data_IF_132068630558
#
_entry.id   IF_132068630558
#
_cell.length_a   1.000
_cell.length_b   1.000
_cell.length_c   1.000
_cell.angle_alpha   90.00
_cell.angle_beta   90.00
_cell.angle_gamma   90.00
#
_symmetry.space_group_name_H-M   'P 1'
#
loop_
_entity.id
_entity.type
_entity.pdbx_description
1 polymer ?
#
# COMPACT_ATOMS: atom_id res chain seq x y z
N UNK A 1 0.32 -13.81 23.07
CA UNK A 1 -0.74 -13.99 21.66
C UNK A 1 0.26 -12.54 20.77
N UNK A 2 0.29 -12.79 19.24
CA UNK A 2 0.12 -11.62 18.80
C UNK A 2 -1.17 -11.46 17.91
N UNK A 3 -1.28 -10.14 17.92
CA UNK A 3 -2.40 -9.58 17.21
C UNK A 3 -2.07 -9.32 15.60
N UNK A 4 -2.57 -9.96 14.72
CA UNK A 4 -2.12 -9.89 13.43
C UNK A 4 -2.95 -9.47 12.65
N UNK A 5 -3.24 -8.49 12.07
CA UNK A 5 -4.11 -7.63 11.25
C UNK A 5 -3.86 -7.89 9.98
N UNK A 6 -4.44 -8.52 9.36
CA UNK A 6 -4.18 -9.24 7.34
C UNK A 6 -5.34 -7.82 6.56
N UNK A 7 -4.58 -7.01 5.70
CA UNK A 7 -5.09 -6.66 4.74
C UNK A 7 -5.03 -7.19 3.48
N UNK A 8 -5.98 -7.37 2.94
CA UNK A 8 -6.11 -8.11 1.62
C UNK A 8 -6.14 -7.07 0.19
N UNK A 9 -5.60 -7.11 -0.78
CA UNK A 9 -5.28 -5.69 -1.71
C UNK A 9 -4.64 -4.33 -1.29
N UNK A 10 -3.26 -4.17 -2.12
CA UNK A 10 -2.54 -3.32 -2.30
C UNK A 10 -2.48 -2.00 -3.14
N UNK A 11 -4.15 -1.65 -3.21
CA UNK A 11 -5.04 -0.65 -4.20
C UNK A 11 -5.12 0.46 -3.21
N UNK A 12 -5.44 1.47 -3.46
CA UNK A 12 -5.58 2.44 -2.78
C UNK A 12 -6.43 2.82 -1.70
N UNK A 13 -7.05 2.05 -1.29
CA UNK A 13 -7.84 1.82 0.10
C UNK A 13 -7.13 1.05 0.83
N UNK A 14 -6.50 -0.55 0.20
CA UNK A 14 -6.04 -1.33 1.25
C UNK A 14 -4.48 -0.27 1.90
N UNK A 15 -4.10 0.13 1.33
CA UNK A 15 -2.55 1.27 1.03
C UNK A 15 -3.03 2.17 2.43
N UNK A 16 -4.12 2.49 2.35
CA UNK A 16 -4.47 3.96 2.99
C UNK A 16 -4.95 3.19 4.48
N UNK A 17 -5.71 1.95 4.41
CA UNK A 17 -6.07 1.05 5.24
C UNK A 17 -4.79 0.23 5.83
N UNK A 18 -3.85 0.20 5.48
CA UNK A 18 -2.43 -0.04 6.00
C UNK A 18 -1.64 0.60 6.92
N UNK A 19 -1.71 1.97 6.20
CA UNK A 19 -1.02 3.14 6.91
C UNK A 19 -1.52 3.67 8.46
N UNK A 20 -2.71 3.70 8.55
CA UNK A 20 -3.56 4.54 9.47
C UNK A 20 -3.07 3.41 10.79
N UNK A 21 -3.27 2.25 10.55
CA UNK A 21 -3.08 1.07 12.01
C UNK A 21 -1.67 1.54 11.96
N UNK A 22 -0.84 1.17 10.90
CA UNK A 22 0.85 1.24 11.20
C UNK A 22 1.16 2.41 12.16
N UNK A 23 0.73 3.79 11.80
CA UNK A 23 1.02 4.95 12.33
C UNK A 23 0.64 5.21 14.09
N UNK A 24 -0.67 4.36 14.00
CA UNK A 24 -1.43 4.25 15.22
C UNK A 24 -0.67 3.51 16.46
N UNK A 25 -0.36 2.27 15.85
CA UNK A 25 -0.04 0.98 16.72
C UNK A 25 1.45 1.08 16.55
N UNK A 26 2.16 1.71 16.42
CA UNK A 26 3.61 2.08 16.01
C UNK A 26 4.81 1.12 17.12
N UNK A 27 4.09 1.97 18.33
CA UNK A 27 4.45 0.87 19.63
C UNK A 27 4.72 -0.71 20.29
N UNK A 28 3.10 -0.60 19.53
CA UNK A 28 2.78 -2.59 19.88
C UNK A 28 3.46 -3.01 18.79
N UNK A 29 3.39 -2.63 17.38
CA UNK A 29 3.88 -3.20 16.58
C UNK A 29 6.00 -3.47 17.12
N UNK A 30 7.17 -2.43 17.38
CA UNK A 30 7.84 -2.78 17.54
C UNK A 30 8.15 -3.31 18.91
N UNK A 31 6.96 -3.15 19.53
CA UNK A 31 7.09 -4.33 20.92
C UNK A 31 6.65 -5.70 20.48
N UNK A 32 6.70 -6.42 19.16
CA UNK A 32 6.08 -7.65 18.46
C UNK A 32 4.58 -7.79 18.97
N UNK A 33 3.94 -6.96 19.57
CA UNK A 33 2.24 -7.18 20.10
C UNK A 33 1.45 -7.20 18.85
N UNK A 34 1.94 -6.64 17.51
CA UNK A 34 1.31 -6.22 16.64
C UNK A 34 1.64 -6.52 15.48
N UNK A 35 1.16 -7.45 14.21
CA UNK A 35 1.66 -8.11 13.37
C UNK A 35 0.80 -7.03 12.05
N UNK A 36 1.07 -6.01 11.44
CA UNK A 36 0.76 -6.32 10.16
C UNK A 36 0.76 -6.57 9.00
N UNK A 37 0.03 -7.12 8.28
CA UNK A 37 0.24 -8.27 6.91
C UNK A 37 -0.26 -7.14 5.77
N UNK A 38 -0.08 -7.06 4.84
CA UNK A 38 -0.72 -6.16 3.40
C UNK A 38 -0.56 -7.57 2.33
N UNK A 39 -1.27 -8.18 1.99
CA UNK A 39 -1.05 -8.56 0.69
C UNK A 39 -1.59 -7.95 -0.57
N UNK A 40 -0.87 -7.82 -1.48
CA UNK A 40 -0.92 -7.13 -2.82
C UNK A 40 -0.77 -8.33 -3.85
N UNK A 41 -1.40 -8.13 -4.95
CA UNK A 41 -1.12 -8.78 -6.57
C UNK A 41 0.69 -8.33 -6.90
N UNK A 42 0.66 -6.44 -6.83
CA UNK A 42 1.74 -5.62 -7.22
C UNK A 42 2.81 -5.58 -6.22
N UNK A 43 4.24 -5.62 -6.28
CA UNK A 43 5.01 -4.63 -5.61
C UNK A 43 4.76 -3.04 -5.81
N UNK A 44 3.61 -2.80 -6.84
CA UNK A 44 3.75 -1.52 -7.54
C UNK A 44 2.34 -0.96 -7.62
N UNK A 45 2.36 0.15 -6.75
CA UNK A 45 0.95 0.94 -6.74
C UNK A 45 0.86 2.10 -7.87
N UNK A 46 0.01 1.93 -8.86
CA UNK A 46 -0.16 2.71 -9.57
C UNK A 46 -1.04 4.02 -9.54
N UNK A 47 -0.72 5.52 -9.69
CA UNK A 47 -1.90 6.51 -9.60
C UNK A 47 -2.61 6.30 -10.77
N UNK A 48 -3.81 5.15 -10.60
CA UNK A 48 -5.01 4.74 -11.89
C UNK A 48 -5.10 6.23 -12.44
N UNK A 49 -5.84 7.21 -12.00
CA UNK A 49 -6.41 8.63 -12.12
C UNK A 49 -5.55 9.05 -13.19
N UNK A 50 -4.23 9.02 -13.30
CA UNK A 50 -3.37 9.28 -15.00
C UNK A 50 -3.40 8.57 -15.60
N UNK A 51 -4.10 7.10 -15.60
CA UNK A 51 -4.08 6.52 -16.82
C UNK A 51 -4.63 7.23 -18.24
N UNK A 52 -5.66 7.93 -18.48
CA UNK A 52 -5.93 8.67 -19.24
C UNK A 52 -4.92 9.64 -19.88
N UNK A 53 -4.01 10.25 -19.17
CA UNK A 53 -2.84 11.23 -20.36
C UNK A 53 -2.11 10.24 -21.01
N UNK A 54 -2.19 8.85 -20.16
CA UNK A 54 -0.94 7.84 -21.02
C UNK A 54 -1.58 8.11 -22.59
N UNK A 55 -2.94 8.03 -23.01
CA UNK A 55 -3.50 7.98 -24.48
C UNK A 55 -3.26 8.89 -24.92
N UNK A 56 -2.83 10.28 -24.52
CA UNK A 56 -2.37 11.64 -25.04
C UNK A 56 -1.13 11.97 -24.61
N UNK A 57 -0.26 10.59 -24.58
CA UNK A 57 1.32 10.83 -24.82
C UNK A 57 1.81 12.21 -23.75
N UNK A 58 1.07 12.58 -22.64
CA UNK A 58 1.38 13.12 -21.87
C UNK A 58 2.43 12.67 -20.35
N UNK A 59 2.16 11.46 -20.23
CA UNK A 59 2.84 10.83 -18.82
C UNK A 59 3.11 9.35 -19.88
N UNK A 60 4.39 8.67 -18.88
CA UNK A 60 4.46 7.35 -19.71
C UNK A 60 4.04 6.29 -18.62
N UNK A 61 3.73 5.04 -18.96
CA UNK A 61 3.24 4.23 -17.90
C UNK A 61 4.19 4.37 -16.16
N UNK A 62 5.51 3.99 -16.83
CA UNK A 62 5.94 3.71 -16.02
C UNK A 62 6.74 5.16 -14.67
N UNK A 63 5.78 6.00 -15.36
CA UNK A 63 6.47 7.36 -14.38
C UNK A 63 4.83 7.40 -13.22
N UNK A 64 4.05 6.54 -13.40
CA UNK A 64 2.76 6.16 -12.65
C UNK A 64 2.87 5.46 -11.87
N UNK A 65 3.71 4.47 -11.70
CA UNK A 65 4.11 3.59 -10.91
C UNK A 65 4.88 3.80 -9.50
N UNK A 66 4.83 3.59 -8.48
CA UNK A 66 5.53 3.65 -6.89
C UNK A 66 5.65 2.30 -6.54
N UNK A 67 6.76 1.81 -5.95
CA UNK A 67 7.11 1.12 -5.10
C UNK A 67 6.42 0.89 -4.18
N UNK A 68 6.00 -0.25 -3.30
CA UNK A 68 5.36 -0.51 -2.30
C UNK A 68 6.57 -0.44 -1.14
N UNK A 69 6.53 0.03 0.06
CA UNK A 69 7.57 0.00 0.92
C UNK A 69 6.58 -1.51 1.36
N UNK A 70 7.46 -2.68 1.76
CA UNK A 70 7.16 -3.43 2.92
C UNK A 70 7.80 -3.66 3.82
#
# INVERSE_FOLDING_TARGET
MKNRIMIVGGGTGGTIVANLPARKLRREIAAGQVELVLISESPVHYYKPAFMYVAFNLFHHHELARPERH
#
